data_IF_250086915691
#
_entry.id   IF_250086915691
#
_cell.length_a   1.000
_cell.length_b   1.000
_cell.length_c   1.000
_cell.angle_alpha   90.00
_cell.angle_beta   90.00
_cell.angle_gamma   90.00
#
_symmetry.space_group_name_H-M   'P 1'
#
loop_
_entity.id
_entity.type
_entity.pdbx_description
1 polymer ?
#
# COMPACT_ATOMS: atom_id res chain seq x y z
N UNK A 1 0.49 7.24 10.27
CA UNK A 1 1.66 6.51 10.10
C UNK A 1 0.89 4.71 10.43
N UNK A 2 0.75 4.85 11.72
CA UNK A 2 -0.13 3.46 12.56
C UNK A 2 -1.04 2.65 11.49
N UNK A 3 -2.15 3.74 11.30
CA UNK A 3 -2.94 3.07 9.97
C UNK A 3 -2.10 2.69 8.74
N UNK A 4 -0.98 3.28 8.02
CA UNK A 4 -0.41 2.78 6.97
C UNK A 4 0.42 2.14 7.43
N UNK A 5 1.11 1.27 8.36
CA UNK A 5 2.33 0.07 8.65
C UNK A 5 1.16 -0.80 8.72
N UNK A 6 -0.34 -0.85 9.04
CA UNK A 6 -1.21 -1.70 9.06
C UNK A 6 -1.43 -2.00 7.44
N UNK A 7 -1.66 -1.37 7.25
CA UNK A 7 -1.77 -1.59 5.63
C UNK A 7 -0.83 -2.19 4.77
N UNK A 8 0.51 -1.45 5.11
CA UNK A 8 1.51 -2.11 4.50
C UNK A 8 1.70 -3.68 4.83
N UNK A 9 1.31 -3.84 6.43
CA UNK A 9 1.67 -5.49 6.79
C UNK A 9 0.65 -6.28 6.11
N UNK A 10 -1.23 -5.95 5.92
CA UNK A 10 -1.87 -6.43 4.82
C UNK A 10 -1.59 -6.65 3.44
N UNK A 11 -0.57 -5.93 2.74
CA UNK A 11 -0.13 -5.85 1.91
C UNK A 11 1.04 -7.05 1.55
N UNK A 12 2.03 -6.84 2.36
CA UNK A 12 3.11 -7.76 2.27
C UNK A 12 1.94 -9.55 2.78
N UNK A 13 1.58 -9.41 3.79
CA UNK A 13 0.81 -10.77 4.18
C UNK A 13 0.24 -10.93 2.53
N UNK A 14 -0.53 -10.37 2.37
CA UNK A 14 -1.27 -10.41 0.82
C UNK A 14 -0.33 -11.50 -0.31
N UNK A 15 0.80 -10.55 -0.30
CA UNK A 15 2.07 -10.87 -1.15
C UNK A 15 2.46 -12.41 -1.00
N UNK A 16 2.79 -12.17 0.33
CA UNK A 16 3.33 -13.66 1.29
C UNK A 16 2.29 -14.98 0.26
N UNK A 17 1.17 -14.54 0.58
CA UNK A 17 -0.25 -15.50 0.24
C UNK A 17 -0.14 -15.83 -1.01
N UNK A 18 0.33 -14.69 -2.00
CA UNK A 18 0.21 -14.92 -3.50
C UNK A 18 1.33 -15.80 -3.82
N UNK A 19 2.50 -15.37 -3.41
CA UNK A 19 4.19 -16.02 -3.95
C UNK A 19 3.81 -17.57 -3.49
N UNK A 20 3.27 -17.94 -2.09
CA UNK A 20 2.98 -19.22 -1.72
C UNK A 20 2.22 -20.01 -2.59
N UNK A 21 0.95 -19.62 -3.12
CA UNK A 21 0.12 -20.44 -3.95
C UNK A 21 0.90 -19.98 -4.86
N UNK A 22 0.79 -19.48 -5.66
CA UNK A 22 1.54 -19.36 -7.44
C UNK A 22 3.21 -20.39 -7.33
N UNK A 23 4.08 -20.22 -6.34
CA UNK A 23 4.73 -21.66 -5.94
C UNK A 23 4.01 -22.88 -6.51
N UNK A 24 2.88 -22.79 -5.79
CA UNK A 24 2.74 -24.28 -5.44
C UNK A 24 1.69 -24.99 -6.72
N UNK A 25 1.47 -23.86 -7.53
CA UNK A 25 0.74 -24.44 -9.31
C UNK A 25 1.88 -25.11 -10.09
N UNK A 26 1.13 -25.99 -11.07
CA UNK A 26 -0.62 -26.34 -10.84
C UNK A 26 -0.45 -27.49 -10.07
N UNK A 27 0.50 -28.21 -9.20
CA UNK A 27 0.53 -29.87 -9.35
C UNK A 27 0.32 -29.84 -7.63
N UNK A 28 1.31 -28.91 -7.37
CA UNK A 28 1.17 -29.05 -5.28
C UNK A 28 -0.05 -28.15 -4.33
N UNK A 29 -0.74 -27.26 -5.11
CA UNK A 29 -2.28 -27.18 -4.74
C UNK A 29 -2.75 -27.81 -3.28
N UNK A 30 -2.39 -28.65 -3.47
CA UNK A 30 -3.01 -29.63 -2.78
C UNK A 30 -2.51 -29.66 -1.57
N UNK A 31 -1.16 -29.11 -1.32
CA UNK A 31 -0.65 -29.17 -0.17
C UNK A 31 -0.73 -28.20 0.59
N UNK A 32 -1.37 -27.00 0.24
CA UNK A 32 -1.86 -25.89 0.49
C UNK A 32 -2.84 -26.14 1.34
N UNK A 33 -3.48 -25.97 2.71
CA UNK A 33 -4.54 -25.73 3.62
C UNK A 33 -5.97 -24.91 2.86
N UNK A 34 -7.07 -25.75 2.96
CA UNK A 34 -8.35 -25.40 2.39
C UNK A 34 -8.55 -23.46 2.94
N UNK A 35 -8.26 -23.78 3.72
CA UNK A 35 -8.18 -22.00 4.58
C UNK A 35 -7.79 -21.22 3.77
N UNK A 36 -6.20 -21.50 3.40
CA UNK A 36 -5.08 -20.71 3.03
C UNK A 36 -5.79 -20.06 1.10
N UNK A 37 -6.34 -21.47 0.86
CA UNK A 37 -6.75 -21.26 -0.45
C UNK A 37 -7.91 -20.69 -0.64
N UNK A 38 -8.83 -20.68 0.38
CA UNK A 38 -10.39 -19.46 0.21
C UNK A 38 -9.81 -18.62 0.33
N UNK A 39 -8.87 -18.09 1.45
CA UNK A 39 -7.86 -16.97 1.40
C UNK A 39 -7.31 -15.93 0.63
N UNK A 40 -6.78 -16.91 -0.08
CA UNK A 40 -6.29 -16.40 -1.65
C UNK A 40 -7.13 -15.59 -2.75
N UNK A 41 -8.89 -16.70 -2.89
CA UNK A 41 -9.44 -16.42 -3.45
C UNK A 41 -10.09 -15.10 -3.21
N UNK A 42 -10.01 -15.10 -1.70
CA UNK A 42 -11.17 -14.08 -1.61
C UNK A 42 -10.26 -12.74 -1.31
N UNK A 43 -9.08 -12.61 -1.45
CA UNK A 43 -8.36 -11.57 -1.38
C UNK A 43 -8.26 -11.10 -2.75
N UNK A 44 -8.09 -12.13 -3.72
CA UNK A 44 -8.73 -11.40 -5.06
C UNK A 44 -9.72 -11.02 -5.63
N UNK A 45 -10.82 -11.55 -5.06
CA UNK A 45 -12.33 -11.11 -5.16
C UNK A 45 -12.62 -9.44 -4.75
N UNK A 46 -12.04 -9.00 -3.77
CA UNK A 46 -12.08 -8.09 -2.95
C UNK A 46 -11.85 -6.74 -3.55
N UNK A 47 -12.79 -6.15 -4.13
CA UNK A 47 -12.82 -4.57 -4.70
C UNK A 47 -12.44 -3.62 -3.50
N UNK A 48 -12.46 -3.85 -2.25
CA UNK A 48 -11.97 -2.79 -1.51
C UNK A 48 -11.05 -1.79 -1.58
N UNK A 49 -11.27 -0.45 -2.22
CA UNK A 49 -10.46 0.34 -2.39
C UNK A 49 -9.92 0.86 -0.63
N UNK A 50 -8.60 1.67 -0.85
CA UNK A 50 -8.31 2.48 0.20
C UNK A 50 -8.47 4.03 -0.64
N UNK A 51 -8.73 4.77 0.18
CA UNK A 51 -9.15 6.47 -0.05
C UNK A 51 -7.57 6.78 0.76
N UNK A 52 -6.98 7.07 -0.75
CA UNK A 52 -5.69 7.99 -0.39
C UNK A 52 -6.15 9.53 -0.52
N UNK A 53 -6.73 10.12 0.36
CA UNK A 53 -7.20 11.50 0.73
C UNK A 53 -6.63 12.16 0.07
N UNK A 54 -7.02 12.80 -1.09
CA UNK A 54 -5.97 13.45 -1.88
C UNK A 54 -5.40 15.13 -1.08
N UNK A 55 -5.22 15.29 0.08
CA UNK A 55 -4.87 15.93 1.20
C UNK A 55 -3.62 16.50 1.20
N UNK A 56 -2.70 15.73 0.49
CA UNK A 56 -1.24 16.29 0.77
C UNK A 56 -1.22 17.37 -0.76
N UNK A 57 -1.66 16.92 -1.72
CA UNK A 57 -1.44 18.32 -2.65
C UNK A 57 -1.95 19.28 -2.32
N UNK A 58 -3.40 19.36 -1.90
CA UNK A 58 -3.87 20.61 -1.35
C UNK A 58 -2.92 21.22 -0.14
N UNK A 59 -2.89 20.91 0.79
CA UNK A 59 -1.70 21.53 1.67
C UNK A 59 -0.68 21.92 1.22
N UNK A 60 -0.01 21.55 0.13
CA UNK A 60 1.36 22.81 -0.28
C UNK A 60 0.96 23.83 -1.22
N UNK A 61 -0.73 23.70 -2.20
CA UNK A 61 -0.69 24.98 -3.23
C UNK A 61 -1.11 26.00 -2.28
N UNK A 62 -1.89 25.91 -1.39
CA UNK A 62 -2.62 26.42 -0.07
C UNK A 62 -0.96 27.41 0.60
N UNK A 63 -0.31 26.45 0.69
CA UNK A 63 1.06 27.30 2.03
C UNK A 63 2.34 27.27 1.48
N UNK A 64 2.33 27.90 0.01
CA UNK A 64 3.60 27.82 -0.50
C UNK A 64 4.26 29.40 -0.07
N UNK A 65 3.75 30.24 0.33
CA UNK A 65 3.92 31.52 0.96
C UNK A 65 4.65 31.35 1.97
N UNK A 66 4.11 30.14 3.10
CA UNK A 66 4.46 30.38 4.57
C UNK A 66 6.10 29.21 4.36
N UNK A 67 6.56 28.80 3.51
CA UNK A 67 7.54 28.12 3.32
C UNK A 67 8.63 29.40 2.20
N UNK A 68 8.18 30.15 1.78
CA UNK A 68 9.31 31.56 1.67
C UNK A 68 9.57 32.40 2.54
N UNK A 69 8.44 32.40 4.15
CA UNK A 69 8.93 32.73 5.07
C UNK A 69 9.72 32.05 6.39
N UNK A 70 10.46 31.08 5.78
CA UNK A 70 11.26 29.96 6.83
C UNK A 70 12.70 30.37 6.40
N UNK A 71 13.31 30.72 7.59
CA UNK A 71 14.97 31.52 7.34
C UNK A 71 15.38 30.28 7.32
N UNK A 72 15.26 29.44 7.41
CA UNK A 72 16.18 27.39 7.64
C UNK A 72 15.64 27.31 6.39
N UNK A 73 16.87 27.18 5.50
CA UNK A 73 17.28 26.44 4.27
C UNK A 73 17.30 24.62 4.54
N UNK A 74 17.89 24.72 5.70
CA UNK A 74 17.79 22.62 5.63
C UNK A 74 16.30 22.32 5.99
N UNK A 75 16.10 23.34 6.51
CA UNK A 75 14.10 22.53 7.18
C UNK A 75 13.31 23.03 6.07
N UNK A 76 13.82 24.11 5.12
CA UNK A 76 12.95 24.52 3.75
C UNK A 76 13.40 22.87 3.07
N UNK A 77 14.62 22.61 2.73
CA UNK A 77 14.86 21.27 1.84
C UNK A 77 14.45 19.93 2.46
N UNK A 78 14.18 19.65 3.93
CA UNK A 78 13.57 18.45 4.31
C UNK A 78 12.06 18.31 4.25
N UNK A 79 11.96 19.69 4.64
CA UNK A 79 10.18 19.81 4.45
C UNK A 79 9.65 19.09 2.63
N UNK A 80 10.70 19.81 1.58
CA UNK A 80 10.48 19.52 0.41
C UNK A 80 10.42 17.92 0.26
N UNK A 81 11.31 17.58 0.47
CA UNK A 81 11.40 15.94 0.70
C UNK A 81 10.70 15.40 1.04
N UNK A 82 9.95 15.76 1.91
CA UNK A 82 8.61 14.88 2.99
C UNK A 82 8.20 14.97 2.13
N UNK A 83 7.48 16.48 1.45
CA UNK A 83 6.28 16.21 0.62
C UNK A 83 6.51 15.26 -0.83
N UNK A 84 7.76 15.40 -1.28
CA UNK A 84 8.18 14.06 -2.64
C UNK A 84 8.07 12.57 -2.03
N UNK A 85 8.07 12.52 -0.64
CA UNK A 85 8.18 11.26 0.06
C UNK A 85 6.42 10.91 -0.36
N UNK A 86 5.91 12.02 0.12
CA UNK A 86 4.20 11.66 0.15
C UNK A 86 3.78 11.71 -0.95
N UNK A 87 4.07 12.19 -1.77
CA UNK A 87 3.60 12.31 -3.34
C UNK A 87 3.86 10.51 -3.56
N UNK A 88 5.23 10.30 -3.70
CA UNK A 88 5.49 9.04 -4.14
C UNK A 88 4.85 8.00 -4.01
N UNK A 89 4.84 8.17 -2.46
CA UNK A 89 3.79 6.81 -1.70
C UNK A 89 2.44 6.73 -2.25
N UNK A 90 1.91 8.26 -2.78
CA UNK A 90 0.16 8.19 -2.84
C UNK A 90 -0.07 7.61 -4.63
N UNK A 91 1.35 7.84 -5.55
CA UNK A 91 1.54 7.33 -6.88
C UNK A 91 1.39 5.65 -6.97
N UNK A 92 2.62 4.53 -5.62
CA UNK A 92 2.55 3.84 -5.49
C UNK A 92 1.49 2.75 -4.54
N UNK A 93 0.70 3.91 -3.77
CA UNK A 93 -0.74 3.26 -3.32
C UNK A 93 -1.81 3.15 -4.78
N UNK A 94 -1.82 3.77 -5.72
CA UNK A 94 -2.72 4.02 -6.23
C UNK A 94 -2.56 3.62 -7.35
N UNK A 95 -0.83 2.83 -7.72
CA UNK A 95 -0.53 1.78 -8.77
C UNK A 95 -0.96 0.58 -8.30
N UNK A 96 -0.92 0.00 -6.58
CA UNK A 96 -1.99 -0.85 -6.13
C UNK A 96 -2.83 -1.03 -6.88
N UNK A 97 -3.64 -0.02 -6.25
CA UNK A 97 -5.27 -0.43 -6.85
C UNK A 97 -5.51 -0.55 -8.08
N UNK A 98 -4.89 0.34 -9.27
CA UNK A 98 -5.51 0.07 -10.54
C UNK A 98 -5.53 -1.07 -11.11
N UNK A 99 -3.91 -1.83 -10.13
CA UNK A 99 -3.52 -3.65 -10.90
C UNK A 99 -4.85 -4.07 -9.74
N UNK A 100 -5.15 -3.88 -8.78
CA UNK A 100 -6.13 -4.83 -7.90
C UNK A 100 -7.95 -4.49 -8.88
N UNK A 101 -7.87 -3.15 -9.14
CA UNK A 101 -8.94 -3.39 -9.78
C UNK A 101 -8.97 -3.97 -11.37
N UNK A 102 -7.38 -4.25 -11.99
CA UNK A 102 -7.57 -5.06 -13.23
C UNK A 102 -7.49 -6.54 -12.88
N UNK A 103 -7.37 -6.99 -11.96
CA UNK A 103 -7.51 -8.55 -11.12
C UNK A 103 -8.71 -8.55 -10.77
N UNK A 104 -9.54 -8.07 -9.90
CA UNK A 104 -10.90 -8.15 -10.07
C UNK A 104 -11.58 -8.32 -11.01
N UNK A 105 -11.27 -7.12 -12.37
CA UNK A 105 -12.25 -6.99 -13.77
C UNK A 105 -12.20 -8.36 -14.33
N UNK A 106 -10.47 -8.71 -14.07
CA UNK A 106 -10.44 -10.19 -15.24
C UNK A 106 -10.91 -11.66 -14.15
N UNK A 107 -10.77 -11.78 -12.92
CA UNK A 107 -11.59 -12.28 -11.76
C UNK A 107 -13.48 -12.44 -12.39
N UNK A 108 -13.91 -11.13 -11.96
CA UNK A 108 -15.28 -11.01 -12.27
C UNK A 108 -15.70 -11.87 -13.95
N UNK A 109 -14.99 -11.72 -15.09
CA UNK A 109 -15.02 -12.21 -16.11
C UNK A 109 -15.52 -12.83 -15.80
N UNK A 110 -14.59 -14.29 -15.44
CA UNK A 110 -15.18 -15.70 -15.31
C UNK A 110 -16.21 -16.04 -14.03
N UNK A 111 -17.00 -15.75 -14.11
CA UNK A 111 -18.77 -16.16 -13.15
C UNK A 111 -18.27 -17.28 -12.92
N UNK A 112 -18.21 -17.33 -11.71
CA UNK A 112 -18.66 -18.63 -10.78
C UNK A 112 -17.79 -19.61 -9.84
N UNK A 113 -17.32 -18.82 -8.74
CA UNK A 113 -16.32 -19.54 -8.29
C UNK A 113 -16.99 -20.54 -7.19
N UNK A 114 -18.26 -20.21 -6.99
CA UNK A 114 -19.13 -21.56 -6.31
C UNK A 114 -19.57 -22.72 -7.45
N UNK A 115 -19.20 -22.94 -8.63
CA UNK A 115 -19.35 -23.95 -9.21
C UNK A 115 -18.22 -24.67 -9.16
N UNK A 116 -17.37 -24.48 -8.31
CA UNK A 116 -16.33 -25.67 -8.05
C UNK A 116 -16.26 -26.18 -7.07
N UNK A 117 -16.06 -27.78 -7.23
CA UNK A 117 -16.37 -28.45 -6.15
C UNK A 117 -15.53 -28.59 -5.20
N UNK A 118 -14.30 -28.22 -5.31
CA UNK A 118 -12.90 -27.71 -3.77
C UNK A 118 -12.08 -26.47 -3.87
N UNK A 119 -11.64 -26.27 -3.02
CA UNK A 119 -10.67 -24.77 -3.01
C UNK A 119 -9.54 -25.09 -3.91
N UNK A 120 -9.22 -26.26 -4.12
CA UNK A 120 -7.76 -26.34 -5.10
C UNK A 120 -8.34 -26.38 -6.48
N UNK A 121 -9.47 -26.75 -7.00
CA UNK A 121 -10.20 -26.60 -8.58
C UNK A 121 -10.42 -24.92 -8.51
N UNK A 122 -11.18 -24.51 -7.27
CA UNK A 122 -11.10 -23.10 -7.47
C UNK A 122 -9.78 -21.93 -7.75
N UNK A 123 -9.20 -22.41 -6.67
CA UNK A 123 -7.96 -21.46 -6.91
C UNK A 123 -7.32 -21.79 -8.57
N UNK A 124 -7.23 -23.16 -8.82
CA UNK A 124 -6.74 -23.45 -10.26
C UNK A 124 -7.42 -22.57 -11.31
N UNK A 125 -8.93 -22.51 -11.54
CA UNK A 125 -9.49 -22.07 -12.36
C UNK A 125 -9.04 -20.48 -12.54
N UNK A 126 -8.77 -19.62 -11.32
CA UNK A 126 -7.70 -18.12 -10.70
C UNK A 126 -6.87 -18.10 -12.01
N UNK A 127 -6.23 -19.33 -11.44
CA UNK A 127 -4.69 -19.37 -11.95
C UNK A 127 -4.43 -19.54 -13.35
N UNK A 128 -5.59 -20.42 -14.13
CA UNK A 128 -5.39 -20.38 -15.84
C UNK A 128 -6.16 -19.26 -16.07
N UNK A 129 -6.61 -18.09 -15.57
CA UNK A 129 -6.72 -16.67 -16.38
C UNK A 129 -5.40 -16.35 -16.50
N UNK A 130 -4.92 -15.91 -17.81
CA UNK A 130 -3.51 -15.48 -18.14
C UNK A 130 -3.37 -14.31 -17.39
N UNK A 131 -4.23 -13.23 -17.18
CA UNK A 131 -3.60 -11.67 -16.73
C UNK A 131 -3.80 -11.90 -15.11
N UNK A 132 -4.33 -12.87 -14.27
CA UNK A 132 -4.07 -13.10 -13.02
C UNK A 132 -2.48 -14.06 -12.83
N UNK A 133 -2.00 -14.72 -13.51
CA UNK A 133 -1.26 -15.61 -13.63
C UNK A 133 0.08 -14.76 -13.89
N UNK A 134 -0.13 -13.91 -15.19
CA UNK A 134 1.06 -12.98 -15.68
C UNK A 134 1.32 -12.12 -14.34
N UNK A 135 0.51 -11.18 -13.68
CA UNK A 135 0.61 -10.33 -12.73
C UNK A 135 1.50 -10.83 -11.75
N UNK A 136 0.87 -12.29 -11.13
CA UNK A 136 1.23 -12.72 -9.96
C UNK A 136 2.82 -13.49 -10.16
N UNK A 137 3.50 -13.55 -11.24
CA UNK A 137 4.61 -14.11 -11.84
C UNK A 137 5.25 -12.59 -12.33
N UNK A 138 4.71 -11.87 -12.54
CA UNK A 138 5.46 -10.84 -12.87
C UNK A 138 6.26 -9.55 -11.72
N UNK A 139 6.18 -10.35 -10.26
CA UNK A 139 6.96 -9.79 -8.85
C UNK A 139 6.05 -8.03 -8.96
N UNK A 140 4.99 -7.67 -9.71
CA UNK A 140 4.79 -6.47 -9.65
C UNK A 140 4.10 -5.75 -8.39
N UNK A 141 3.52 -7.14 -7.82
CA UNK A 141 3.06 -6.58 -6.03
C UNK A 141 4.20 -7.07 -5.18
N UNK A 142 5.50 -7.54 -5.57
CA UNK A 142 6.33 -7.66 -4.34
C UNK A 142 6.90 -6.81 -5.03
N UNK A 143 6.94 -5.94 -5.75
CA UNK A 143 7.93 -4.36 -6.38
C UNK A 143 7.35 -3.39 -5.56
N UNK A 144 5.78 -3.44 -5.89
CA UNK A 144 5.48 -2.50 -5.05
C UNK A 144 4.97 -1.96 -3.55
N UNK A 145 4.88 -3.50 -2.89
CA UNK A 145 4.87 -3.67 -1.72
C UNK A 145 6.65 -3.30 -1.27
N UNK A 146 7.92 -3.68 -1.82
CA UNK A 146 9.13 -2.91 -1.56
C UNK A 146 8.82 -1.42 -1.42
N UNK A 147 8.62 -0.74 -2.43
CA UNK A 147 8.42 0.39 -2.77
C UNK A 147 7.80 1.49 -1.81
N UNK A 148 6.59 0.69 -1.25
CA UNK A 148 5.72 1.43 -0.18
C UNK A 148 6.84 1.41 1.08
N UNK A 149 7.30 0.26 1.55
CA UNK A 149 8.05 0.02 2.67
C UNK A 149 9.41 1.30 2.61
N UNK A 150 10.07 0.72 1.76
CA UNK A 150 11.13 1.74 1.48
C UNK A 150 10.65 3.42 1.72
N UNK A 151 9.11 3.69 0.96
CA UNK A 151 9.13 5.42 1.32
C UNK A 151 8.66 5.48 2.33
N UNK A 152 8.21 4.95 3.35
CA UNK A 152 7.69 4.40 4.44
C UNK A 152 8.91 4.96 5.41
N UNK A 153 10.10 3.93 5.26
CA UNK A 153 11.14 4.16 6.39
C UNK A 153 11.74 5.77 6.01
N UNK A 154 11.62 6.42 4.50
CA UNK A 154 12.12 7.40 4.05
C UNK A 154 11.48 8.79 4.60
N UNK A 155 10.32 8.19 5.13
CA UNK A 155 9.24 9.33 5.56
C UNK A 155 9.79 9.50 7.01
N UNK A 156 9.62 8.28 7.85
CA UNK A 156 10.15 8.76 8.87
C UNK A 156 11.53 9.54 9.31
N UNK A 157 12.15 8.90 8.35
CA UNK A 157 13.48 9.88 8.96
C UNK A 157 13.31 11.39 8.57
N UNK A 158 12.49 10.97 7.45
CA UNK A 158 12.93 13.01 7.21
C UNK A 158 11.47 13.62 7.89
N UNK A 159 10.55 13.35 8.14
CA UNK A 159 10.01 13.67 9.66
C UNK A 159 11.06 13.77 10.97
N UNK A 160 11.66 12.94 11.19
CA UNK A 160 12.63 12.91 12.47
C UNK A 160 13.76 14.56 12.14
N UNK A 161 14.14 14.38 11.17
CA UNK A 161 14.97 15.67 10.53
C UNK A 161 14.20 16.58 10.70
N UNK A 162 13.04 17.06 9.71
CA UNK A 162 12.22 18.27 10.52
C UNK A 162 12.18 18.54 11.48
N UNK A 163 11.71 17.74 12.67
CA UNK A 163 11.42 17.72 14.31
C UNK A 163 12.70 18.38 14.41
N UNK A 164 13.87 17.66 14.24
CA UNK A 164 15.16 18.23 14.54
C UNK A 164 15.63 19.62 14.36
N UNK A 165 15.32 20.16 13.12
CA UNK A 165 15.60 20.96 12.49
C UNK A 165 14.65 22.58 12.38
N UNK A 166 13.38 21.85 13.24
CA UNK A 166 12.25 23.01 13.68
C UNK A 166 12.85 23.59 14.62
N UNK A 167 13.50 23.00 15.27
CA UNK A 167 14.03 23.47 16.70
C UNK A 167 12.67 23.62 17.53
N UNK A 168 11.45 22.94 17.31
CA UNK A 168 10.30 22.72 18.39
C UNK A 168 10.79 21.69 19.83
N UNK A 169 10.15 21.99 20.70
CA UNK A 169 9.91 20.69 21.61
C UNK A 169 8.83 19.73 21.57
N UNK A 170 9.14 18.73 22.00
CA UNK A 170 8.47 17.91 21.87
C UNK A 170 6.44 17.79 22.38
N UNK A 171 6.70 18.83 23.51
CA UNK A 171 5.53 19.23 24.00
C UNK A 171 4.89 20.54 23.03
N UNK A 172 5.65 20.98 22.12
CA UNK A 172 4.84 22.03 21.15
C UNK A 172 4.40 20.56 20.15
N UNK A 173 5.17 19.77 19.51
CA UNK A 173 4.99 18.91 18.58
C UNK A 173 3.39 18.33 18.87
N UNK A 174 3.17 17.60 20.42
CA UNK A 174 2.27 17.14 20.97
C UNK A 174 0.97 18.17 20.97
N UNK A 175 1.08 19.59 21.51
CA UNK A 175 0.36 21.14 21.37
C UNK A 175 -0.07 20.77 19.69
N UNK A 176 0.87 20.44 18.92
CA UNK A 176 0.32 21.07 17.12
C UNK A 176 -0.67 19.66 16.98
N UNK A 177 -0.13 18.29 17.26
CA UNK A 177 -1.07 17.25 17.27
C UNK A 177 -2.03 17.45 17.49
N UNK A 178 -2.31 17.77 18.72
CA UNK A 178 -3.95 18.06 19.30
C UNK A 178 -5.05 19.12 18.85
N UNK A 179 -4.21 20.28 18.78
CA UNK A 179 -4.38 21.26 18.11
C UNK A 179 -5.39 21.21 16.63
N UNK A 180 -4.51 20.28 15.86
CA UNK A 180 -4.87 20.25 14.52
C UNK A 180 -5.33 18.85 14.53
N UNK A 181 -5.70 18.14 15.29
CA UNK A 181 -6.16 16.73 15.13
C UNK A 181 -5.91 15.69 14.58
N UNK A 182 -4.50 15.90 14.48
CA UNK A 182 -3.60 14.67 13.62
C UNK A 182 -3.07 13.84 14.78
N UNK A 183 -4.15 12.92 14.88
CA UNK A 183 -3.54 11.47 15.93
C UNK A 183 -3.25 10.81 14.66
N UNK A 184 -2.32 9.67 14.79
CA UNK A 184 -1.44 9.22 14.06
C UNK A 184 -1.94 7.62 14.52
N UNK A 185 -2.80 7.47 15.26
CA UNK A 185 -3.26 6.44 15.88
C UNK A 185 -3.37 5.21 14.73
#
# INVERSE_FOLDING_TARGET
IRSLEAVINDLKATDSLYTRVVSCYPDHLHEISRDTLNLFVKKLSNSNYFSTGGVAHNIFKDNMAVLEEIDNFSLIYTLYGSISGIEMMHDIIDDIQSVREELFAAFSKKKHFNQYPDAVSAVKAVLDIPEIYNFLLSQKHTNLCIGIEQSLEIMKQLNQECKNESGLTEEEFERFQDEYNFNFD
#
